data_IF_559168929372
#
_entry.id   IF_559168929372
#
_cell.length_a   1.000
_cell.length_b   1.000
_cell.length_c   1.000
_cell.angle_alpha   90.00
_cell.angle_beta   90.00
_cell.angle_gamma   90.00
#
_symmetry.space_group_name_H-M   'P 1'
#
loop_
_entity.id
_entity.type
_entity.pdbx_description
1 polymer ?
#
# COMPACT_ATOMS: atom_id res chain seq x y z
N UNK A 1 12.52 10.94 -2.32
CA UNK A 1 11.49 9.69 -1.90
C UNK A 1 10.14 8.90 -2.99
N UNK A 2 10.66 7.65 -2.80
CA UNK A 2 9.46 6.84 -3.62
C UNK A 2 8.75 6.19 -2.97
N UNK A 3 7.79 6.34 -3.61
CA UNK A 3 6.60 5.65 -3.16
C UNK A 3 5.92 4.12 -4.27
N UNK A 4 6.53 2.99 -3.84
CA UNK A 4 5.76 2.23 -4.45
C UNK A 4 4.54 1.48 -4.36
N UNK A 5 3.21 2.05 -5.65
CA UNK A 5 2.06 1.71 -4.99
C UNK A 5 1.57 0.12 -6.11
N UNK A 6 1.08 -0.49 -5.50
CA UNK A 6 0.63 -1.89 -6.17
C UNK A 6 -1.00 -1.63 -6.22
N UNK A 7 -1.12 -1.05 -7.49
CA UNK A 7 -2.77 -0.85 -7.55
C UNK A 7 -3.64 -1.95 -7.96
N UNK A 8 -4.84 -1.95 -8.08
CA UNK A 8 -6.16 -3.01 -8.30
C UNK A 8 -6.01 -4.44 -7.12
N UNK A 9 -5.46 -3.98 -5.86
CA UNK A 9 -6.08 -5.22 -5.03
C UNK A 9 -6.92 -5.25 -5.21
N UNK A 10 -8.38 -4.86 -5.60
CA UNK A 10 -9.35 -5.82 -5.50
C UNK A 10 -9.81 -6.59 -6.80
N UNK A 11 -8.48 -7.28 -7.53
CA UNK A 11 -8.43 -8.08 -8.53
C UNK A 11 -7.72 -9.29 -8.72
N UNK A 12 -8.17 -10.34 -9.23
CA UNK A 12 -7.14 -11.60 -9.36
C UNK A 12 -7.17 -12.24 -7.61
N UNK A 13 -7.26 -11.95 -6.58
CA UNK A 13 -7.02 -12.42 -5.64
C UNK A 13 -5.97 -11.67 -4.81
N UNK A 14 -5.52 -10.44 -5.07
CA UNK A 14 -4.76 -9.43 -4.72
C UNK A 14 -4.84 -9.22 -3.02
N UNK A 15 -6.32 -9.13 -2.62
CA UNK A 15 -6.55 -8.84 -1.55
C UNK A 15 -5.91 -9.42 -0.50
N UNK A 16 -5.86 -11.05 -0.48
CA UNK A 16 -5.32 -12.11 0.00
C UNK A 16 -3.92 -12.00 -0.05
N UNK A 17 -2.81 -11.72 -1.04
CA UNK A 17 -1.40 -11.27 -1.36
C UNK A 17 -1.32 -10.16 -0.65
N UNK A 18 -1.34 -9.31 -1.24
CA UNK A 18 -0.92 -7.80 -0.87
C UNK A 18 -2.44 -6.93 0.12
N UNK A 19 -3.21 -6.84 -0.21
CA UNK A 19 -4.40 -6.09 0.39
C UNK A 19 -4.71 -6.17 1.68
N UNK A 20 -5.78 -5.93 2.53
CA UNK A 20 -5.83 -5.37 3.85
C UNK A 20 -6.26 -6.58 4.25
N UNK A 21 -6.19 -7.69 3.91
CA UNK A 21 -6.84 -9.41 4.09
C UNK A 21 -4.96 -9.89 4.16
N UNK A 22 -3.99 -9.66 3.47
CA UNK A 22 -2.79 -10.04 3.74
C UNK A 22 -1.80 -9.45 4.85
N UNK A 23 -2.38 -8.01 5.00
CA UNK A 23 -1.73 -6.69 5.98
C UNK A 23 -2.58 -7.16 7.35
N UNK A 24 -3.36 -7.70 7.50
CA UNK A 24 -4.04 -8.41 9.03
C UNK A 24 -3.36 -9.39 9.49
N UNK A 25 -3.45 -10.30 8.34
CA UNK A 25 -2.89 -11.60 8.78
C UNK A 25 -1.56 -11.76 9.61
N UNK A 26 -0.53 -10.76 8.43
CA UNK A 26 0.67 -10.48 8.89
C UNK A 26 1.14 -10.27 10.33
N UNK A 27 0.30 -8.86 10.73
CA UNK A 27 -0.51 -7.92 11.77
C UNK A 27 -0.16 -9.24 13.25
N UNK A 28 -1.26 -9.95 12.82
CA UNK A 28 -1.69 -11.00 13.86
C UNK A 28 -0.59 -11.41 14.01
N UNK A 29 0.12 -12.33 13.22
CA UNK A 29 1.52 -13.20 13.00
C UNK A 29 2.65 -12.28 13.84
N UNK A 30 3.21 -10.79 13.71
CA UNK A 30 4.27 -9.97 14.00
C UNK A 30 3.88 -9.65 15.47
N UNK A 31 2.55 -10.11 16.35
CA UNK A 31 2.08 -9.69 17.64
C UNK A 31 2.30 -8.55 17.74
N UNK A 32 1.71 -7.80 19.13
CA UNK A 32 1.69 -7.09 20.05
C UNK A 32 2.96 -6.33 19.77
N UNK A 33 2.92 -4.70 19.21
CA UNK A 33 3.85 -3.96 19.31
C UNK A 33 4.02 -3.61 17.99
N UNK A 34 4.29 -4.75 16.85
CA UNK A 34 4.43 -4.82 15.70
C UNK A 34 3.86 -3.19 14.78
N UNK A 35 4.68 -3.05 14.01
CA UNK A 35 5.05 -1.27 13.53
C UNK A 35 3.89 -1.85 11.64
N UNK A 36 2.85 -1.09 11.85
CA UNK A 36 2.09 -1.68 10.62
C UNK A 36 2.80 -0.92 9.40
N UNK A 37 3.50 0.22 9.07
CA UNK A 37 4.31 0.41 8.52
C UNK A 37 5.21 -0.95 8.12
N UNK A 38 6.18 -0.82 8.85
CA UNK A 38 7.20 -1.88 9.19
C UNK A 38 6.32 -3.05 8.32
N UNK A 39 5.39 -4.01 8.97
CA UNK A 39 4.85 -4.80 8.26
C UNK A 39 4.03 -5.02 7.06
N UNK A 40 3.67 -3.97 6.87
CA UNK A 40 2.98 -3.42 5.27
C UNK A 40 4.37 -3.63 4.48
N UNK A 41 5.50 -2.88 4.17
CA UNK A 41 6.52 -2.83 3.86
C UNK A 41 7.23 -3.78 3.48
N UNK A 42 7.29 -5.04 4.52
CA UNK A 42 7.99 -6.81 4.41
C UNK A 42 6.74 -7.46 3.53
N UNK A 43 5.19 -7.18 3.54
CA UNK A 43 4.48 -7.85 2.96
C UNK A 43 4.57 -7.56 1.62
N UNK A 44 4.85 -6.26 1.11
CA UNK A 44 4.64 -6.03 0.07
C UNK A 44 6.04 -6.14 -0.76
N UNK A 45 7.26 -5.79 -0.20
CA UNK A 45 8.31 -5.99 -1.08
C UNK A 45 8.13 -7.64 -1.10
N UNK A 46 8.12 -8.80 -0.05
CA UNK A 46 8.47 -9.72 -0.16
C UNK A 46 7.47 -10.70 -0.85
N UNK A 47 6.33 -9.80 -1.67
CA UNK A 47 5.28 -10.63 -2.73
C UNK A 47 5.66 -10.24 -4.15
N UNK A 48 6.55 -8.92 -3.96
CA UNK A 48 7.39 -8.36 -5.06
C UNK A 48 8.00 -9.40 -5.77
N UNK A 49 9.30 -10.06 -4.75
CA UNK A 49 10.24 -10.75 -5.05
C UNK A 49 9.17 -12.50 -5.07
N UNK A 50 8.06 -12.80 -4.35
CA UNK A 50 7.96 -13.55 -5.01
C UNK A 50 7.01 -13.85 -6.61
N UNK A 51 7.28 -12.82 -6.78
CA UNK A 51 6.30 -12.62 -8.60
C UNK A 51 7.28 -12.37 -9.14
N UNK A 52 8.60 -12.47 -8.76
CA UNK A 52 9.95 -12.23 -10.21
C UNK A 52 10.09 -10.82 -10.05
N UNK A 53 9.70 -9.90 -9.13
CA UNK A 53 10.47 -8.28 -8.96
C UNK A 53 11.47 -8.53 -8.11
N UNK A 54 12.41 -9.52 -7.70
CA UNK A 54 13.38 -9.32 -6.86
C UNK A 54 14.37 -8.21 -7.27
N UNK A 55 14.66 -8.22 -8.73
CA UNK A 55 15.89 -7.15 -9.45
C UNK A 55 15.60 -5.66 -8.94
N UNK A 56 14.16 -5.59 -9.52
CA UNK A 56 13.38 -4.16 -9.13
C UNK A 56 13.84 -4.17 -7.91
N UNK A 57 13.17 -4.70 -6.77
CA UNK A 57 13.33 -4.86 -5.69
C UNK A 57 14.96 -3.98 -4.82
N UNK A 58 15.57 -4.76 -5.53
CA UNK A 58 16.88 -4.71 -5.29
C UNK A 58 17.30 -3.27 -5.79
N UNK A 59 17.32 -3.17 -6.92
CA UNK A 59 17.63 -1.15 -7.41
C UNK A 59 16.44 -0.10 -7.12
N UNK A 60 16.06 -0.79 -6.27
CA UNK A 60 14.88 0.53 -5.58
C UNK A 60 15.58 0.76 -4.35
N UNK A 61 16.10 -0.34 -3.62
CA UNK A 61 16.86 0.32 -2.51
C UNK A 61 17.93 0.59 -2.19
N UNK A 62 18.52 0.10 -3.34
CA UNK A 62 20.37 0.45 -3.96
C UNK A 62 20.14 2.51 -4.21
N UNK A 63 19.12 2.56 -5.26
CA UNK A 63 18.94 3.90 -5.66
C UNK A 63 18.07 5.10 -4.59
N UNK A 64 17.80 4.50 -3.92
CA UNK A 64 16.62 5.53 -3.18
C UNK A 64 16.88 5.04 -1.56
N UNK A 65 17.10 6.20 -0.93
CA UNK A 65 17.36 6.35 0.53
C UNK A 65 16.09 6.40 1.43
N UNK A 66 15.28 6.91 0.85
CA UNK A 66 13.59 6.83 0.94
C UNK A 66 12.43 6.22 0.40
N UNK A 67 12.39 4.55 0.59
CA UNK A 67 10.91 4.11 -0.32
C UNK A 67 10.09 3.46 0.80
N UNK A 68 9.01 3.38 0.57
CA UNK A 68 7.81 2.67 1.12
C UNK A 68 6.84 2.22 -0.14
N UNK A 69 6.66 1.00 0.31
CA UNK A 69 5.54 0.26 -0.48
C UNK A 69 4.17 0.27 0.26
N UNK A 70 3.45 0.87 -0.92
CA UNK A 70 1.91 0.53 -0.88
C UNK A 70 1.12 -0.26 -1.56
N UNK A 71 -0.25 -0.81 -1.18
CA UNK A 71 -1.31 -1.05 -1.67
C UNK A 71 -2.65 -0.26 -1.96
N UNK A 72 -2.95 -0.52 -2.50
CA UNK A 72 -4.50 0.08 -2.97
C UNK A 72 -5.30 -0.32 -4.20
N UNK A 73 -6.51 0.40 -4.24
CA UNK A 73 -7.34 0.40 -5.15
C UNK A 73 -7.75 1.29 -5.95
N UNK A 74 -7.70 1.98 -6.75
CA UNK A 74 -8.50 3.26 -7.64
C UNK A 74 -9.62 3.65 -7.40
N UNK A 75 -10.86 2.39 -7.92
CA UNK A 75 -11.79 2.00 -8.23
C UNK A 75 -12.55 1.26 -6.99
N UNK A 76 -12.02 0.45 -6.88
CA UNK A 76 -12.67 -0.01 -5.28
C UNK A 76 -13.85 -1.25 -5.80
N UNK A 77 -13.71 -1.44 -7.38
CA UNK A 77 -14.06 -2.86 -8.31
C UNK A 77 -13.53 -2.97 -9.45
N UNK A 78 -13.75 -3.89 -10.23
CA UNK A 78 -13.39 -4.87 -11.35
C UNK A 78 -14.01 -4.11 -12.27
N UNK A 79 -14.14 -4.04 -13.13
CA UNK A 79 -14.97 -3.31 -14.40
C UNK A 79 -16.30 -4.73 -14.61
N UNK A 80 -17.66 -4.16 -14.01
CA UNK A 80 -18.24 -5.13 -14.08
C UNK A 80 -19.61 -3.59 -14.76
N UNK A 81 -21.11 -4.56 -15.23
CA UNK A 81 -21.93 -3.99 -15.60
C UNK A 81 -22.92 -3.05 -14.64
N UNK A 82 -22.03 -3.26 -12.89
CA UNK A 82 -23.28 -2.44 -11.91
C UNK A 82 -23.06 -0.96 -11.87
N UNK A 83 -23.73 -0.01 -11.55
CA UNK A 83 -23.88 1.22 -10.89
C UNK A 83 -23.71 1.36 -9.84
N UNK A 84 -22.62 0.32 -9.70
CA UNK A 84 -22.15 0.53 -8.02
C UNK A 84 -20.83 2.22 -8.13
N UNK A 85 -20.90 3.21 -7.44
CA UNK A 85 -19.77 3.75 -7.21
C UNK A 85 -18.46 3.34 -7.14
N UNK A 86 -17.65 4.04 -7.65
CA UNK A 86 -15.94 3.79 -7.72
C UNK A 86 -15.94 4.38 -6.18
N UNK A 87 -14.85 3.85 -5.22
CA UNK A 87 -14.58 3.59 -4.15
C UNK A 87 -13.06 3.47 -3.79
N UNK A 88 -12.21 3.94 -4.04
CA UNK A 88 -11.27 3.83 -4.23
C UNK A 88 -10.53 3.42 -2.96
N UNK A 89 -9.22 2.81 -2.24
CA UNK A 89 -9.11 2.87 -0.82
C UNK A 89 -7.31 2.54 -1.04
N UNK A 90 -6.91 3.13 0.51
CA UNK A 90 -5.67 3.02 -0.05
C UNK A 90 -4.58 4.48 -0.74
N UNK A 91 -5.65 4.83 -1.47
CA UNK A 91 -5.11 6.29 -2.81
C UNK A 91 -4.54 7.01 -1.67
N UNK A 92 -5.06 7.81 -1.01
CA UNK A 92 -4.06 8.95 -0.11
C UNK A 92 -3.32 8.63 0.66
N UNK A 93 -2.72 7.50 1.14
CA UNK A 93 -1.44 6.78 1.74
C UNK A 93 -0.24 7.22 1.49
N UNK A 94 -0.06 7.07 -0.19
CA UNK A 94 0.93 6.93 -0.47
C UNK A 94 1.92 8.54 -0.59
N UNK A 95 0.24 9.23 -1.01
CA UNK A 95 0.66 10.55 -1.76
C UNK A 95 0.61 11.36 -0.32
N UNK A 96 0.09 10.69 0.98
CA UNK A 96 0.74 11.61 2.19
C UNK A 96 1.67 11.26 2.78
N UNK A 97 2.36 10.46 2.44
CA UNK A 97 3.44 10.14 2.77
C UNK A 97 5.02 10.62 2.19
N UNK A 98 4.46 10.84 0.63
CA UNK A 98 5.61 11.62 -0.27
C UNK A 98 5.02 12.95 -0.09
N UNK A 99 4.35 13.79 0.36
CA UNK A 99 4.06 14.99 0.46
C UNK A 99 4.66 14.94 1.64
N UNK A 100 4.18 14.49 3.03
CA UNK A 100 5.26 14.92 4.17
C UNK A 100 6.70 14.51 3.80
N UNK A 101 7.05 13.61 3.15
CA UNK A 101 9.08 13.76 2.79
C UNK A 101 9.45 14.78 2.22
N UNK A 102 8.47 15.34 1.54
CA UNK A 102 9.15 16.80 0.75
C UNK A 102 9.14 18.32 1.44
N UNK A 103 7.80 18.49 2.16
CA UNK A 103 7.33 19.31 2.95
C UNK A 103 7.22 19.07 4.45
N UNK A 104 8.21 18.78 5.32
CA UNK A 104 7.66 18.48 7.10
C UNK A 104 6.78 19.58 7.51
N UNK A 105 6.75 20.54 6.82
CA UNK A 105 5.59 21.25 7.20
C UNK A 105 4.36 21.06 7.19
N UNK A 106 4.30 20.38 6.21
CA UNK A 106 2.52 20.07 5.76
C UNK A 106 1.81 18.99 6.36
N UNK A 107 0.91 19.83 7.35
CA UNK A 107 0.14 18.86 8.28
C UNK A 107 -1.27 18.24 7.41
N UNK A 108 -1.04 16.92 6.69
CA UNK A 108 -2.42 16.46 6.62
C UNK A 108 -3.82 15.81 7.40
N UNK A 109 -4.30 17.03 7.68
CA UNK A 109 -5.85 16.72 8.32
C UNK A 109 -6.51 15.35 7.46
N UNK A 110 -6.57 14.24 7.54
CA UNK A 110 -7.54 13.07 7.03
C UNK A 110 -8.33 13.32 7.74
N UNK A 111 -9.85 14.31 6.94
CA UNK A 111 -11.09 14.58 7.09
C UNK A 111 -11.54 12.89 7.10
N UNK A 112 -12.28 13.09 8.67
CA UNK A 112 -13.02 11.82 9.23
C UNK A 112 -14.36 12.01 8.66
N UNK A 113 -14.55 11.05 7.39
CA UNK A 113 -15.41 10.49 6.60
C UNK A 113 -16.07 9.60 7.64
N UNK A 114 -16.64 10.01 8.89
CA UNK A 114 -18.22 9.60 9.56
C UNK A 114 -18.92 10.22 8.88
N UNK A 115 -20.29 9.56 8.16
CA UNK A 115 -21.49 9.17 8.25
C UNK A 115 -21.96 8.19 7.38
#
# INVERSE_FOLDING_TARGET
PVAVVINKIDALGLEEEVGDVALREALRQAGPGASAESVQNQVLRGQLQKWGAGELVHQLEERFAVLRYFACTALGRMPDASSRPFTGRGVLAPLAWILGKGDPGLRWEAGGGGR
#
